data_IF_448977819077
#
_entry.id   IF_448977819077
#
_cell.length_a   1.000
_cell.length_b   1.000
_cell.length_c   1.000
_cell.angle_alpha   90.00
_cell.angle_beta   90.00
_cell.angle_gamma   90.00
#
_symmetry.space_group_name_H-M   'P 1'
#
loop_
_entity.id
_entity.type
_entity.pdbx_description
1 polymer ?
#
# COMPACT_ATOMS: atom_id res chain seq x y z
N UNK A 1 17.34 2.24 37.84
CA UNK A 1 18.21 1.86 36.51
C UNK A 1 18.56 0.58 35.87
N UNK A 2 18.61 -0.59 35.47
CA UNK A 2 19.63 -1.59 35.30
C UNK A 2 19.72 -1.48 34.46
N UNK A 3 21.55 -1.79 33.66
CA UNK A 3 21.96 -1.45 32.64
C UNK A 3 21.76 -2.48 31.96
N UNK A 4 22.17 -3.55 31.99
CA UNK A 4 22.07 -5.15 31.05
C UNK A 4 21.80 -6.24 31.98
N UNK A 5 20.58 -6.89 31.58
CA UNK A 5 20.01 -8.42 32.10
C UNK A 5 19.90 -9.16 31.05
N UNK A 6 20.14 -10.16 31.70
CA UNK A 6 19.99 -11.70 30.60
C UNK A 6 19.07 -12.53 31.60
N UNK A 7 18.24 -12.93 31.27
CA UNK A 7 16.76 -13.63 31.54
C UNK A 7 16.48 -15.01 31.08
N UNK A 8 16.79 -15.82 31.53
CA UNK A 8 16.51 -17.56 30.61
C UNK A 8 14.99 -17.86 30.69
N UNK A 9 14.31 -17.28 31.97
CA UNK A 9 13.17 -17.86 32.13
C UNK A 9 12.04 -16.72 31.36
N UNK A 10 10.60 -16.55 31.29
CA UNK A 10 9.77 -15.54 30.69
C UNK A 10 9.55 -14.19 32.13
N UNK A 11 10.20 -13.24 32.07
CA UNK A 11 10.60 -12.47 32.77
C UNK A 11 9.09 -11.67 32.42
N UNK A 12 8.87 -11.02 33.36
CA UNK A 12 7.71 -10.13 33.85
C UNK A 12 8.03 -8.71 34.46
N UNK A 13 8.13 -7.68 33.33
CA UNK A 13 8.52 -6.17 33.97
C UNK A 13 7.33 -5.61 33.96
N UNK A 14 6.91 -4.52 35.26
CA UNK A 14 5.55 -3.90 35.34
C UNK A 14 6.42 -2.88 35.97
N UNK A 15 5.74 -1.22 35.29
CA UNK A 15 6.44 -0.11 36.08
C UNK A 15 7.89 0.07 36.29
N UNK A 16 8.47 -0.28 34.55
CA UNK A 16 10.27 -0.73 35.03
C UNK A 16 10.67 0.26 33.73
N UNK A 17 12.03 0.78 33.48
CA UNK A 17 12.74 1.04 33.10
C UNK A 17 14.40 0.56 33.08
N UNK A 18 14.43 0.17 31.87
CA UNK A 18 15.38 -0.61 31.47
C UNK A 18 16.26 -0.12 30.36
N UNK A 19 17.43 -0.69 30.16
CA UNK A 19 18.33 0.15 29.12
C UNK A 19 18.53 -1.55 28.30
N UNK A 20 19.42 -1.97 28.28
CA UNK A 20 19.84 -3.28 27.43
C UNK A 20 19.33 -4.72 27.91
N UNK A 21 18.62 -5.35 27.46
CA UNK A 21 17.36 -6.55 27.84
C UNK A 21 18.09 -7.57 26.80
N UNK A 22 18.79 -8.86 27.17
CA UNK A 22 18.42 -9.82 26.56
C UNK A 22 17.62 -11.25 27.00
N UNK A 23 16.88 -11.73 26.80
CA UNK A 23 15.91 -12.96 27.10
C UNK A 23 16.04 -13.56 25.96
N UNK A 24 15.75 -15.28 26.50
CA UNK A 24 15.80 -16.54 25.35
C UNK A 24 14.79 -17.04 24.83
N UNK A 25 13.61 -16.67 26.26
CA UNK A 25 11.95 -16.79 26.16
C UNK A 25 11.00 -15.33 26.45
N UNK A 26 9.39 -15.60 25.65
CA UNK A 26 8.85 -14.59 25.82
C UNK A 26 8.67 -13.95 27.02
N UNK A 27 8.90 -12.27 27.21
CA UNK A 27 9.20 -11.30 28.01
C UNK A 27 7.69 -10.94 27.99
N UNK A 28 7.52 -10.54 29.36
CA UNK A 28 6.00 -9.68 29.52
C UNK A 28 6.04 -7.95 30.06
N UNK A 29 5.80 -7.11 29.59
CA UNK A 29 6.08 -5.62 29.98
C UNK A 29 4.75 -5.04 29.96
N UNK A 30 4.65 -4.34 31.31
CA UNK A 30 3.26 -3.54 31.06
C UNK A 30 4.12 -2.12 32.16
N UNK A 31 3.55 -0.72 31.51
CA UNK A 31 4.07 0.37 32.10
C UNK A 31 5.26 0.52 31.84
N UNK A 32 6.12 -0.35 31.19
CA UNK A 32 7.71 -0.02 31.31
C UNK A 32 8.43 0.81 29.80
N UNK A 33 9.57 1.35 30.25
CA UNK A 33 10.10 1.39 29.06
C UNK A 33 12.14 0.96 28.92
N UNK A 34 11.92 0.08 27.83
CA UNK A 34 13.09 -0.19 27.15
C UNK A 34 13.69 0.26 26.01
N UNK A 35 14.92 0.64 26.46
CA UNK A 35 16.02 1.26 25.34
C UNK A 35 16.18 -0.50 23.97
N UNK A 36 16.98 -1.21 24.46
CA UNK A 36 17.17 -2.23 23.28
C UNK A 36 16.94 -3.48 23.91
N UNK A 37 16.29 -4.32 23.58
CA UNK A 37 15.66 -5.99 23.09
C UNK A 37 15.78 -6.72 22.50
N UNK A 38 16.89 -7.70 22.97
CA UNK A 38 16.70 -9.08 22.02
C UNK A 38 16.24 -9.93 22.33
N UNK A 39 15.12 -10.44 21.95
CA UNK A 39 14.76 -11.71 22.71
C UNK A 39 14.74 -12.89 21.42
N UNK A 40 14.35 -14.41 21.67
CA UNK A 40 14.75 -15.35 21.03
C UNK A 40 13.17 -15.38 20.71
N UNK A 41 12.48 -15.13 21.38
CA UNK A 41 10.56 -15.19 20.94
C UNK A 41 10.30 -14.11 21.36
N UNK A 42 8.84 -14.02 20.58
CA UNK A 42 7.92 -12.40 20.56
C UNK A 42 7.59 -12.20 22.11
N UNK A 43 8.03 -10.87 22.62
CA UNK A 43 7.33 -10.35 23.99
C UNK A 43 6.16 -9.58 23.74
N UNK A 44 5.56 -9.86 25.07
CA UNK A 44 4.20 -9.08 24.70
C UNK A 44 4.38 -7.72 25.98
N UNK A 45 3.59 -6.87 25.07
CA UNK A 45 4.01 -5.07 25.20
C UNK A 45 2.49 -5.06 25.77
N UNK A 46 2.34 -3.88 26.35
CA UNK A 46 0.65 -3.40 27.08
C UNK A 46 1.58 -2.54 27.65
N UNK A 47 1.17 -0.83 27.01
CA UNK A 47 1.01 0.56 27.88
C UNK A 47 2.52 0.68 27.88
N UNK A 48 3.77 0.47 26.83
CA UNK A 48 5.04 0.51 27.21
C UNK A 48 5.60 0.98 25.57
N UNK A 49 6.99 1.69 26.06
CA UNK A 49 7.55 1.93 24.63
C UNK A 49 9.15 1.51 24.91
N UNK A 50 9.12 1.39 23.35
CA UNK A 50 10.29 0.54 23.42
C UNK A 50 11.30 1.45 21.89
N UNK A 51 12.64 1.33 22.51
CA UNK A 51 13.05 1.80 21.28
C UNK A 51 13.52 1.07 20.24
N UNK A 52 14.37 -0.48 20.36
CA UNK A 52 14.96 -0.97 19.99
C UNK A 52 14.25 -2.43 19.81
N UNK A 53 13.93 -3.32 19.26
CA UNK A 53 13.40 -4.66 19.68
C UNK A 53 14.12 -5.51 18.09
N UNK A 54 14.81 -6.99 18.09
CA UNK A 54 14.97 -7.85 17.74
C UNK A 54 14.99 -8.79 18.35
N UNK A 55 13.75 -9.73 17.14
CA UNK A 55 13.59 -11.23 17.84
C UNK A 55 13.44 -11.85 16.62
N UNK A 56 13.40 -13.47 16.22
CA UNK A 56 13.83 -14.46 15.54
C UNK A 56 12.33 -14.83 15.10
N UNK A 57 11.49 -15.59 16.70
CA UNK A 57 10.58 -16.59 15.87
C UNK A 57 8.81 -16.05 16.72
N UNK A 58 8.61 -16.54 16.61
CA UNK A 58 6.59 -16.11 16.98
C UNK A 58 6.11 -17.87 17.12
N UNK A 59 5.47 -18.29 18.45
CA UNK A 59 4.36 -18.80 18.72
C UNK A 59 3.28 -18.83 17.98
N UNK A 60 2.54 -19.19 17.35
CA UNK A 60 0.83 -18.83 16.97
C UNK A 60 0.23 -18.47 17.92
N UNK A 61 -0.09 -16.95 18.51
CA UNK A 61 -0.83 -16.32 19.24
C UNK A 61 -2.30 -15.88 18.74
N UNK A 62 -3.15 -16.44 19.92
CA UNK A 62 -4.73 -15.73 19.34
C UNK A 62 -4.90 -14.11 20.25
N UNK A 63 -3.86 -13.34 20.69
CA UNK A 63 -3.84 -12.22 21.22
C UNK A 63 -2.82 -11.10 20.38
N UNK A 64 -3.73 -9.76 20.89
CA UNK A 64 -2.67 -8.92 20.19
C UNK A 64 -1.16 -9.09 21.24
N UNK A 65 -0.07 -9.11 20.53
CA UNK A 65 1.59 -9.14 21.20
C UNK A 65 1.66 -7.20 21.45
N UNK A 66 1.09 -6.84 20.75
CA UNK A 66 1.02 -5.20 21.24
C UNK A 66 0.11 -4.11 21.10
N UNK A 67 0.16 -3.78 22.24
CA UNK A 67 -1.32 -3.05 22.79
C UNK A 67 -0.79 -1.38 23.60
N UNK A 68 -1.92 -0.71 22.84
CA UNK A 68 -1.55 0.84 23.12
C UNK A 68 0.18 0.99 23.74
N UNK A 69 1.00 0.48 22.44
CA UNK A 69 2.75 0.95 22.75
C UNK A 69 2.84 1.41 21.79
N UNK A 70 4.60 2.10 21.62
CA UNK A 70 5.35 2.94 20.70
C UNK A 70 6.57 2.29 20.60
N UNK A 71 6.82 1.74 19.31
CA UNK A 71 8.13 1.08 18.66
C UNK A 71 8.64 2.06 18.00
N UNK A 72 10.05 2.49 18.29
CA UNK A 72 11.08 3.35 17.08
C UNK A 72 11.42 2.12 15.98
N UNK A 73 12.03 0.77 16.21
CA UNK A 73 13.05 -0.13 15.44
C UNK A 73 12.06 -1.25 15.88
N UNK A 74 11.77 -1.89 14.83
CA UNK A 74 11.62 -3.40 14.76
C UNK A 74 12.09 -4.42 13.24
N UNK A 75 12.87 -5.14 13.90
CA UNK A 75 13.13 -6.54 12.88
C UNK A 75 12.65 -7.45 13.30
N UNK A 76 12.04 -8.77 12.64
CA UNK A 76 11.64 -9.80 12.79
C UNK A 76 11.60 -10.99 11.76
N UNK A 77 11.86 -11.89 12.01
CA UNK A 77 11.29 -12.78 11.25
C UNK A 77 9.68 -13.04 10.87
N UNK A 78 9.21 -13.26 12.18
CA UNK A 78 7.59 -13.22 11.68
C UNK A 78 6.46 -12.83 12.93
N UNK A 79 5.19 -12.49 12.33
CA UNK A 79 3.87 -12.45 12.58
C UNK A 79 2.92 -11.78 13.91
N UNK A 80 3.87 -10.42 14.03
CA UNK A 80 3.54 -9.68 15.38
C UNK A 80 1.72 -9.34 15.04
N UNK A 81 0.98 -9.33 15.99
CA UNK A 81 0.03 -8.82 16.52
C UNK A 81 -0.23 -6.98 16.88
N UNK A 82 -0.31 -6.06 16.13
CA UNK A 82 -0.59 -5.09 17.17
C UNK A 82 -2.30 -4.15 16.84
N UNK A 83 -2.15 -3.66 17.90
CA UNK A 83 -3.80 -3.10 18.50
C UNK A 83 -3.61 -1.48 19.29
N UNK A 84 -4.07 -0.47 18.57
CA UNK A 84 -4.04 0.84 19.14
C UNK A 84 -2.19 1.03 18.98
N UNK A 85 -1.35 0.82 18.24
CA UNK A 85 0.07 1.62 18.58
C UNK A 85 0.48 2.18 17.34
N UNK A 86 2.00 2.41 17.38
CA UNK A 86 2.43 3.46 16.78
C UNK A 86 4.11 2.44 16.42
N UNK A 87 4.31 2.72 15.56
CA UNK A 87 5.67 2.37 14.80
C UNK A 87 6.20 2.94 13.99
N UNK A 88 7.26 3.35 14.04
CA UNK A 88 8.25 4.31 12.96
C UNK A 88 8.80 3.32 12.08
N UNK A 89 9.59 2.41 12.08
CA UNK A 89 10.05 1.26 11.26
C UNK A 89 10.03 0.17 11.24
N UNK A 90 9.43 -0.47 10.62
CA UNK A 90 9.16 -2.02 10.61
C UNK A 90 9.98 -3.05 9.56
N UNK A 91 10.61 -3.72 10.07
CA UNK A 91 11.27 -4.63 8.41
C UNK A 91 10.73 -6.22 9.12
N UNK A 92 10.18 -6.63 8.16
CA UNK A 92 9.60 -8.30 8.78
C UNK A 92 9.59 -8.90 7.45
N UNK A 93 9.64 -10.48 8.23
CA UNK A 93 9.77 -11.70 7.11
C UNK A 93 8.18 -11.28 6.48
N UNK A 94 7.62 -12.16 7.29
CA UNK A 94 5.96 -12.50 7.08
C UNK A 94 5.11 -11.71 8.03
N UNK A 95 3.62 -11.91 7.77
CA UNK A 95 2.71 -11.24 8.03
C UNK A 95 2.42 -10.62 9.55
N UNK A 96 2.79 -9.40 9.78
CA UNK A 96 2.08 -8.48 10.78
C UNK A 96 0.68 -7.90 10.27
N UNK A 97 -0.23 -8.12 11.86
CA UNK A 97 -1.50 -7.38 11.68
C UNK A 97 -1.62 -6.59 12.32
N UNK A 98 -2.67 -5.56 11.91
CA UNK A 98 -2.46 -4.34 12.54
C UNK A 98 -3.55 -4.23 12.70
N UNK A 99 -4.44 -3.38 13.65
CA UNK A 99 -5.37 -2.49 14.09
C UNK A 99 -5.85 -1.68 14.76
N UNK A 100 -6.03 -0.71 14.35
CA UNK A 100 -6.33 1.11 14.70
C UNK A 100 -4.51 1.58 15.39
N UNK A 101 -3.99 1.95 14.22
CA UNK A 101 -2.60 1.52 14.33
C UNK A 101 -1.90 2.94 12.73
N UNK A 102 -0.57 3.07 13.65
CA UNK A 102 -0.04 4.03 12.75
C UNK A 102 1.44 3.47 12.49
N UNK A 103 2.03 3.66 11.63
CA UNK A 103 3.49 2.77 10.66
C UNK A 103 4.06 4.11 9.73
N UNK A 104 5.00 4.83 9.97
CA UNK A 104 5.96 5.52 9.01
C UNK A 104 6.18 4.72 7.80
N UNK A 105 7.31 3.94 8.13
CA UNK A 105 8.09 3.15 7.46
C UNK A 105 7.98 1.85 7.17
N UNK A 106 7.50 1.26 6.30
CA UNK A 106 7.43 -0.43 6.18
C UNK A 106 8.34 -1.17 5.38
N UNK A 107 8.83 -2.33 5.73
CA UNK A 107 9.66 -2.89 4.00
C UNK A 107 9.30 -4.62 4.86
N UNK A 108 8.36 -5.05 4.12
CA UNK A 108 8.04 -6.43 4.07
C UNK A 108 7.75 -7.54 2.87
N UNK A 109 8.63 -8.39 3.25
CA UNK A 109 8.68 -9.72 1.58
C UNK A 109 7.07 -10.14 1.46
N UNK A 110 6.59 -10.96 2.26
CA UNK A 110 5.37 -11.42 2.21
C UNK A 110 4.02 -10.26 2.21
N UNK A 111 3.39 -11.04 2.95
CA UNK A 111 2.06 -10.89 3.19
C UNK A 111 1.20 -9.92 4.57
N UNK A 112 0.03 -9.27 4.01
CA UNK A 112 0.16 -8.03 5.25
C UNK A 112 -1.26 -7.64 5.38
N UNK A 113 -2.07 -7.54 6.91
CA UNK A 113 -3.43 -7.17 6.40
C UNK A 113 -3.06 -5.73 7.80
N UNK A 114 -3.90 -4.80 7.28
CA UNK A 114 -4.06 -3.54 8.06
C UNK A 114 -5.77 -3.19 8.10
N UNK A 115 -6.03 -2.81 9.34
CA UNK A 115 -7.12 -2.39 9.55
C UNK A 115 -7.86 -1.23 10.28
N UNK A 116 -8.20 0.06 9.79
CA UNK A 116 -8.30 1.05 10.75
C UNK A 116 -6.68 2.02 10.63
N UNK A 117 -6.05 1.98 9.80
CA UNK A 117 -4.45 2.46 10.29
C UNK A 117 -4.45 3.26 9.02
N UNK A 118 -3.10 4.28 9.53
CA UNK A 118 -2.38 5.32 8.78
C UNK A 118 -1.24 4.47 8.33
N UNK A 119 -0.48 4.74 7.45
CA UNK A 119 0.86 4.70 6.77
C UNK A 119 1.42 5.48 5.84
N UNK A 120 2.33 5.85 5.84
CA UNK A 120 3.23 6.45 4.98
C UNK A 120 3.78 5.97 4.06
N UNK A 121 4.56 5.04 4.00
CA UNK A 121 5.70 4.92 3.07
C UNK A 121 6.10 3.07 2.67
N UNK A 122 4.60 1.93 2.98
CA UNK A 122 5.22 1.00 2.50
C UNK A 122 5.74 0.32 1.25
N UNK A 123 6.51 -0.76 1.23
CA UNK A 123 7.02 -1.43 0.49
C UNK A 123 6.73 -2.38 1.41
N UNK A 124 5.55 -3.36 0.12
CA UNK A 124 5.55 -4.86 0.32
C UNK A 124 5.48 -5.90 -0.47
N UNK A 125 6.20 -6.92 -0.84
CA UNK A 125 6.29 -7.83 -1.98
C UNK A 125 4.97 -8.47 -2.32
N UNK A 126 4.46 -9.24 -1.54
CA UNK A 126 3.30 -10.19 -1.91
C UNK A 126 1.90 -9.97 -1.01
N UNK A 127 0.80 -9.43 -2.17
CA UNK A 127 -0.45 -9.86 -1.58
C UNK A 127 -1.13 -8.63 -0.50
N UNK A 128 -0.88 -7.42 -0.07
CA UNK A 128 -0.64 -6.87 0.73
C UNK A 128 -2.87 -6.32 1.02
N UNK A 129 -3.41 -6.76 2.36
CA UNK A 129 -4.38 -6.79 2.59
C UNK A 129 -4.91 -5.38 3.45
N UNK A 130 -5.92 -4.14 3.15
CA UNK A 130 -5.90 -3.44 3.46
C UNK A 130 -7.46 -3.41 4.03
N UNK A 131 -7.85 -2.88 4.93
CA UNK A 131 -9.69 -2.44 5.41
C UNK A 131 -9.69 -1.06 5.94
N UNK A 132 -10.44 -0.29 5.25
CA UNK A 132 -10.52 1.68 5.79
C UNK A 132 -9.19 1.71 6.30
N UNK A 133 -8.15 2.12 5.52
CA UNK A 133 -7.37 2.31 5.54
C UNK A 133 -6.36 3.54 5.13
N UNK A 134 -5.54 4.49 5.32
CA UNK A 134 -5.03 5.38 4.65
C UNK A 134 -3.38 5.50 4.11
N UNK A 135 -3.39 6.08 2.89
CA UNK A 135 -1.73 5.54 2.66
C UNK A 135 -1.68 7.03 1.86
N UNK A 136 0.06 7.44 2.06
CA UNK A 136 0.48 8.05 1.26
C UNK A 136 1.15 7.47 -0.21
N UNK A 137 2.07 7.17 -0.01
CA UNK A 137 3.30 6.36 -0.74
C UNK A 137 3.63 4.95 -0.60
N UNK A 138 2.90 4.18 -1.58
CA UNK A 138 2.68 2.84 -2.03
C UNK A 138 3.66 2.01 -2.77
N UNK A 139 4.50 0.98 -2.68
CA UNK A 139 5.21 0.22 -3.81
C UNK A 139 4.61 -1.25 -3.45
N UNK A 140 4.19 -1.90 -4.18
CA UNK A 140 4.13 -3.25 -4.30
C UNK A 140 4.62 -3.68 -5.28
N UNK A 141 5.37 -5.40 -5.16
CA UNK A 141 5.82 -5.98 -6.71
C UNK A 141 4.34 -6.36 -7.31
N UNK A 142 3.82 -7.73 -6.47
CA UNK A 142 2.37 -7.92 -6.53
C UNK A 142 1.11 -7.45 -6.43
N UNK A 143 -0.22 -8.07 -6.42
CA UNK A 143 -1.41 -7.85 -6.63
C UNK A 143 -1.71 -7.34 -4.96
N UNK A 144 -2.35 -5.96 -4.93
CA UNK A 144 -2.35 -5.64 -3.44
C UNK A 144 -4.15 -5.83 -3.49
N UNK A 145 -4.41 -6.48 -2.65
CA UNK A 145 -6.07 -6.86 -2.14
C UNK A 145 -6.77 -5.46 -0.92
N UNK A 146 -7.56 -4.70 -1.39
CA UNK A 146 -8.35 -3.55 -0.80
C UNK A 146 -9.82 -3.83 -0.50
N UNK A 147 -10.04 -4.21 0.86
CA UNK A 147 -11.77 -4.52 1.09
C UNK A 147 -12.33 -4.03 2.43
N UNK A 148 -13.20 -3.16 1.44
CA UNK A 148 -14.27 -2.83 2.03
C UNK A 148 -15.49 -1.79 1.14
N UNK A 149 -16.71 -2.89 0.32
CA UNK A 149 -16.79 -4.17 0.19
C UNK A 149 -17.75 -4.45 -1.09
N UNK A 150 -17.37 -5.55 -1.70
CA UNK A 150 -17.83 -6.64 -1.79
C UNK A 150 -16.94 -7.61 -3.07
N UNK A 151 -17.49 -8.76 -2.80
CA UNK A 151 -16.86 -9.67 -3.81
C UNK A 151 -16.50 -9.73 -5.12
N UNK A 152 -15.23 -10.85 -5.23
CA UNK A 152 -14.44 -11.02 -6.68
C UNK A 152 -12.87 -11.58 -6.13
N UNK A 153 -12.49 -12.58 -7.02
CA UNK A 153 -11.00 -13.00 -6.62
C UNK A 153 -9.88 -12.48 -7.39
N UNK A 154 -10.29 -11.10 -7.89
CA UNK A 154 -9.55 -10.32 -8.30
C UNK A 154 -8.91 -9.29 -7.51
N UNK A 155 -7.95 -8.09 -7.30
CA UNK A 155 -7.15 -7.69 -6.42
C UNK A 155 -8.11 -6.51 -7.22
N UNK A 156 -9.01 -5.83 -6.19
CA UNK A 156 -9.53 -4.81 -6.36
C UNK A 156 -9.25 -3.63 -5.04
N UNK A 157 -8.95 -2.68 -5.79
CA UNK A 157 -8.90 -1.07 -4.75
C UNK A 157 -10.33 -0.39 -4.52
N UNK A 158 -10.91 -0.65 -3.49
CA UNK A 158 -12.62 -0.27 -3.72
C UNK A 158 -12.79 0.48 -2.68
N UNK A 159 -13.08 2.07 -2.60
CA UNK A 159 -13.41 3.31 -1.84
C UNK A 159 -12.08 3.66 -0.95
N UNK A 160 -10.84 3.84 -1.78
CA UNK A 160 -9.56 3.99 -1.51
C UNK A 160 -9.33 5.54 -2.20
N UNK A 161 -8.27 6.07 -0.99
CA UNK A 161 -7.49 7.15 -1.38
C UNK A 161 -6.15 7.11 -0.93
N UNK A 162 -5.49 7.28 -2.50
CA UNK A 162 -4.04 7.20 -2.10
C UNK A 162 -3.18 8.88 -2.90
N UNK A 163 -2.20 8.99 -2.20
CA UNK A 163 -1.34 9.96 -2.91
C UNK A 163 -0.57 9.85 -4.35
N UNK A 164 0.27 8.56 -4.08
CA UNK A 164 1.18 7.68 -4.86
C UNK A 164 1.33 6.17 -5.18
N UNK A 165 0.80 6.01 -6.17
CA UNK A 165 1.60 4.10 -5.98
C UNK A 165 1.97 3.89 -7.58
N UNK A 166 3.50 2.61 -7.10
CA UNK A 166 3.84 1.94 -8.17
C UNK A 166 3.06 0.68 -7.65
N UNK A 167 2.88 -0.21 -8.96
CA UNK A 167 2.36 -1.62 -8.67
C UNK A 167 3.40 -2.12 -10.58
N UNK A 168 3.43 -3.43 -9.66
CA UNK A 168 4.23 -4.12 -11.36
C UNK A 168 2.76 -4.94 -11.74
N UNK A 169 1.70 -4.78 -11.09
CA UNK A 169 0.44 -6.24 -11.90
C UNK A 169 -0.50 -5.31 -11.92
N UNK A 170 -1.43 -5.76 -13.04
CA UNK A 170 -3.25 -5.44 -12.84
C UNK A 170 -3.50 -4.97 -11.30
N UNK A 171 -3.91 -3.67 -11.29
CA UNK A 171 -4.54 -3.40 -10.60
C UNK A 171 -6.10 -2.93 -10.79
N UNK A 172 -7.32 -3.17 -10.25
CA UNK A 172 -8.60 -2.95 -10.81
C UNK A 172 -9.28 -2.01 -9.22
N UNK A 173 -9.34 -0.75 -9.88
CA UNK A 173 -10.11 0.45 -9.10
C UNK A 173 -11.42 0.63 -9.50
N UNK A 174 -12.20 1.01 -8.54
CA UNK A 174 -13.92 0.89 -7.94
C UNK A 174 -13.42 2.03 -6.92
N UNK A 175 -14.74 3.02 -7.39
CA UNK A 175 -14.86 4.08 -6.69
C UNK A 175 -14.09 4.91 -5.51
N UNK A 176 -12.78 5.11 -6.34
CA UNK A 176 -11.56 5.64 -5.75
C UNK A 176 -10.94 6.77 -6.57
N UNK A 177 -10.15 7.60 -5.21
CA UNK A 177 -9.31 8.02 -5.98
C UNK A 177 -7.82 8.20 -5.87
N UNK A 178 -7.23 8.56 -6.97
CA UNK A 178 -5.63 8.80 -6.95
C UNK A 178 -5.16 9.80 -7.91
N UNK A 179 -3.83 10.68 -6.99
CA UNK A 179 -3.18 11.43 -7.62
C UNK A 179 -2.71 11.02 -8.90
N UNK A 180 -1.32 9.94 -8.10
CA UNK A 180 -0.09 9.40 -9.29
C UNK A 180 -0.19 8.01 -9.23
N UNK A 181 -0.51 7.57 -10.47
CA UNK A 181 -0.10 5.74 -10.60
C UNK A 181 1.21 5.68 -11.66
N UNK A 182 1.63 5.14 -11.12
CA UNK A 182 2.80 3.96 -12.17
C UNK A 182 2.29 2.92 -12.40
N UNK A 183 1.92 2.03 -13.50
CA UNK A 183 1.27 0.55 -13.25
C UNK A 183 2.59 0.07 -14.66
N UNK A 184 2.78 -1.37 -14.26
CA UNK A 184 3.32 -2.04 -15.33
C UNK A 184 2.70 -2.41 -16.43
N UNK A 185 1.38 -2.99 -16.15
CA UNK A 185 0.43 -3.90 -16.50
C UNK A 185 -1.36 -3.10 -16.77
N UNK A 186 -2.29 -3.43 -17.60
CA UNK A 186 -3.37 -3.34 -17.76
C UNK A 186 -4.51 -2.62 -16.17
N UNK A 187 -4.35 -1.48 -15.78
CA UNK A 187 -5.21 -1.01 -15.19
C UNK A 187 -6.48 -0.69 -15.68
N UNK A 188 -7.42 -1.27 -14.61
CA UNK A 188 -9.05 -0.91 -14.64
C UNK A 188 -9.35 -0.12 -13.95
N UNK A 189 -10.25 0.75 -14.32
CA UNK A 189 -10.88 1.31 -13.72
C UNK A 189 -12.39 2.13 -13.59
N UNK A 190 -12.74 1.83 -12.77
CA UNK A 190 -14.88 2.15 -12.62
C UNK A 190 -15.16 3.67 -11.51
N UNK A 191 -15.33 4.21 -11.90
CA UNK A 191 -16.62 5.14 -11.07
C UNK A 191 -15.17 5.95 -10.22
N UNK A 192 -13.94 6.22 -10.89
CA UNK A 192 -12.91 6.80 -9.95
C UNK A 192 -12.00 7.63 -10.89
N UNK A 193 -11.57 8.88 -9.83
CA UNK A 193 -11.18 10.01 -10.12
C UNK A 193 -8.87 9.47 -10.11
N UNK A 194 -8.34 10.12 -11.46
CA UNK A 194 -7.00 10.19 -10.98
C UNK A 194 -6.25 11.29 -11.72
N UNK A 195 -5.95 11.61 -10.89
CA UNK A 195 -4.83 12.81 -11.95
C UNK A 195 -3.77 12.94 -12.93
N UNK A 196 -2.99 11.36 -12.64
CA UNK A 196 -1.37 11.42 -13.56
C UNK A 196 -1.69 9.77 -13.46
N UNK A 197 -1.93 9.11 -14.77
CA UNK A 197 -1.20 7.87 -14.95
C UNK A 197 -0.49 7.88 -15.94
N UNK A 198 1.12 6.59 -15.28
CA UNK A 198 1.54 5.88 -16.56
C UNK A 198 1.45 4.78 -16.99
N UNK A 199 0.54 4.20 -17.49
CA UNK A 199 0.69 2.62 -17.89
C UNK A 199 1.56 2.13 -18.98
N UNK A 200 2.09 1.22 -18.85
CA UNK A 200 2.74 0.20 -19.90
C UNK A 200 1.98 -0.30 -21.27
N UNK A 201 0.70 -1.28 -20.94
CA UNK A 201 -0.08 -1.20 -21.37
C UNK A 201 -1.68 -0.74 -21.21
N UNK A 202 -2.69 -1.54 -22.01
CA UNK A 202 -3.94 -1.28 -21.98
C UNK A 202 -4.83 -0.95 -21.08
N UNK A 203 -5.09 0.32 -21.08
CA UNK A 203 -5.70 1.01 -19.35
C UNK A 203 -6.98 1.22 -20.13
N UNK A 204 -8.26 0.65 -19.13
CA UNK A 204 -9.66 0.52 -19.42
C UNK A 204 -10.17 1.60 -18.45
N UNK A 205 -11.02 2.31 -19.01
CA UNK A 205 -12.18 3.02 -18.16
C UNK A 205 -13.21 3.28 -18.11
N UNK A 206 -14.29 3.31 -17.20
CA UNK A 206 -15.51 3.38 -17.05
C UNK A 206 -16.18 4.37 -16.17
N UNK A 207 -16.98 5.90 -16.52
CA UNK A 207 -17.63 6.38 -15.63
C UNK A 207 -16.39 6.94 -14.81
N UNK A 208 -15.23 7.42 -15.07
CA UNK A 208 -14.42 8.01 -14.95
C UNK A 208 -13.75 9.49 -15.17
N UNK A 209 -12.99 9.84 -14.14
CA UNK A 209 -12.48 11.10 -14.72
C UNK A 209 -10.73 10.61 -14.64
N UNK A 210 -9.93 11.62 -15.29
CA UNK A 210 -8.65 11.50 -15.71
C UNK A 210 -8.36 13.01 -16.23
N UNK A 211 -7.27 13.73 -15.51
CA UNK A 211 -6.22 14.66 -15.94
C UNK A 211 -5.24 14.19 -17.12
N UNK A 212 -4.69 13.42 -17.30
CA UNK A 212 -3.56 12.94 -17.47
C UNK A 212 -3.20 11.54 -17.70
N UNK A 213 -2.97 11.53 -18.93
CA UNK A 213 -2.66 10.34 -19.40
C UNK A 213 -1.55 9.63 -20.35
N UNK A 214 -0.65 8.97 -19.94
CA UNK A 214 0.43 7.87 -21.03
C UNK A 214 0.93 6.68 -21.23
N UNK A 215 -0.33 6.31 -21.83
CA UNK A 215 0.15 4.75 -22.14
C UNK A 215 0.69 4.11 -23.42
N UNK A 216 1.85 3.14 -23.63
CA UNK A 216 2.20 2.78 -24.63
C UNK A 216 1.36 2.02 -25.32
N UNK A 217 0.27 1.16 -24.96
CA UNK A 217 -0.93 0.67 -25.78
C UNK A 217 -2.06 1.47 -26.49
N UNK A 218 -2.99 0.77 -26.94
CA UNK A 218 -4.29 1.48 -26.93
C UNK A 218 -5.51 1.43 -25.72
N UNK A 219 -5.62 2.71 -25.36
CA UNK A 219 -6.55 3.03 -24.02
C UNK A 219 -7.66 2.57 -24.61
N UNK A 220 -9.09 2.14 -23.72
CA UNK A 220 -10.36 2.19 -23.57
C UNK A 220 -10.74 2.77 -22.96
N UNK A 221 -12.02 3.83 -23.27
CA UNK A 221 -12.75 4.42 -21.92
C UNK A 221 -14.29 4.81 -22.85
N UNK A 222 -15.13 4.31 -21.55
CA UNK A 222 -16.61 4.60 -22.01
C UNK A 222 -17.64 5.84 -20.88
N UNK A 223 -17.56 6.58 -21.02
CA UNK A 223 -18.85 7.34 -20.45
C UNK A 223 -17.75 8.16 -19.38
N UNK A 224 -16.75 8.66 -20.01
CA UNK A 224 -15.38 9.37 -19.12
C UNK A 224 -15.16 10.48 -19.40
N UNK A 225 -14.25 11.25 -19.07
CA UNK A 225 -13.61 12.55 -19.21
C UNK A 225 -12.27 12.44 -18.84
N UNK A 226 -11.85 12.74 -20.20
CA UNK A 226 -9.79 12.90 -20.36
C UNK A 226 -9.29 14.17 -20.82
N UNK A 227 -8.81 15.16 -19.71
CA UNK A 227 -7.80 16.06 -20.42
C UNK A 227 -7.13 16.21 -21.51
N UNK A 228 -5.98 15.69 -21.46
CA UNK A 228 -4.82 15.18 -21.71
C UNK A 228 -4.00 13.60 -21.84
N UNK A 229 -4.11 13.16 -23.53
CA UNK A 229 -3.84 11.54 -23.75
C UNK A 229 -2.86 11.77 -24.27
N UNK A 230 -1.56 11.10 -24.13
CA UNK A 230 -0.35 10.57 -24.97
C UNK A 230 -0.05 8.61 -24.90
N UNK A 231 -0.51 8.48 -26.36
CA UNK A 231 -0.53 6.94 -26.36
C UNK A 231 0.54 6.80 -27.96
N UNK A 232 0.19 5.55 -27.12
CA UNK A 232 1.92 5.06 -28.61
C UNK A 232 0.69 4.64 -29.90
N UNK A 233 -0.66 3.92 -29.54
CA UNK A 233 -1.46 3.71 -30.66
C UNK A 233 -2.60 4.31 -30.31
N UNK A 234 -3.81 3.98 -31.24
CA UNK A 234 -4.75 4.82 -31.31
C UNK A 234 -5.82 4.58 -30.37
N UNK A 235 -6.46 5.44 -29.83
CA UNK A 235 -7.24 5.08 -28.79
C UNK A 235 -8.86 4.89 -28.77
N UNK A 236 -9.72 4.08 -28.08
CA UNK A 236 -10.73 4.29 -28.67
C UNK A 236 -12.02 4.48 -27.42
N UNK A 237 -13.01 5.39 -27.59
CA UNK A 237 -13.63 6.44 -26.70
C UNK A 237 -15.06 6.01 -27.29
N UNK A 238 -15.93 5.80 -26.25
CA UNK A 238 -17.89 6.07 -26.56
C UNK A 238 -18.36 6.67 -25.36
N UNK A 239 -18.80 7.36 -25.88
CA UNK A 239 -20.04 8.95 -24.74
C UNK A 239 -19.11 9.26 -24.08
N UNK A 240 -17.97 9.75 -24.35
CA UNK A 240 -16.87 10.43 -23.50
C UNK A 240 -15.89 11.77 -24.30
N UNK A 241 -15.59 12.43 -23.07
CA UNK A 241 -14.83 13.90 -23.50
C UNK A 241 -13.11 13.69 -24.04
N UNK A 242 -12.88 13.60 -24.56
CA UNK A 242 -11.34 14.09 -24.92
C UNK A 242 -10.63 15.66 -25.35
N UNK A 243 -10.18 16.43 -23.85
CA UNK A 243 -9.39 17.50 -25.39
C UNK A 243 -8.54 18.06 -26.04
N UNK A 244 -7.41 17.13 -25.85
CA UNK A 244 -6.12 16.67 -26.07
C UNK A 244 -5.82 15.56 -26.28
N UNK A 245 -5.55 15.12 -27.51
CA UNK A 245 -4.56 13.49 -27.93
C UNK A 245 -3.35 14.14 -28.51
N UNK A 246 -2.57 13.51 -28.42
CA UNK A 246 -1.23 13.27 -28.53
C UNK A 246 -0.69 11.66 -29.07
N UNK A 247 -0.61 11.85 -30.33
CA UNK A 247 -0.31 9.84 -30.94
C UNK A 247 1.02 9.72 -31.18
N UNK A 248 1.97 9.24 -30.55
CA UNK A 248 3.58 9.07 -30.62
C UNK A 248 3.21 7.56 -32.97
N UNK A 249 2.48 7.36 -32.84
CA UNK A 249 2.62 6.73 -34.14
C UNK A 249 1.43 6.76 -34.54
N UNK A 250 1.34 7.65 -35.76
CA UNK A 250 0.08 7.23 -36.55
C UNK A 250 0.27 6.37 -37.87
N UNK A 251 -0.54 5.35 -37.90
CA UNK A 251 -0.36 4.59 -39.06
C UNK A 251 -1.30 5.17 -39.84
N UNK A 252 -1.12 4.99 -41.42
CA UNK A 252 -1.72 6.08 -42.65
C UNK A 252 -3.25 5.30 -42.56
N UNK A 253 -4.46 5.69 -42.20
CA UNK A 253 -5.83 5.60 -42.31
C UNK A 253 -6.16 5.30 -40.92
N UNK A 254 -5.58 5.45 -39.91
CA UNK A 254 -6.23 5.11 -38.46
C UNK A 254 -7.04 5.97 -37.84
N UNK A 255 -8.20 6.30 -37.78
CA UNK A 255 -8.50 7.35 -37.37
C UNK A 255 -9.20 6.83 -35.98
N UNK A 256 -9.36 8.03 -35.04
CA UNK A 256 -10.05 7.96 -33.43
C UNK A 256 -11.23 7.55 -33.41
N UNK A 257 -11.59 5.93 -32.83
CA UNK A 257 -13.04 5.93 -33.15
C UNK A 257 -13.87 6.31 -31.56
N UNK A 258 -14.96 7.48 -31.72
CA UNK A 258 -15.72 7.61 -31.14
C UNK A 258 -16.60 8.86 -31.12
N UNK A 259 -17.91 8.36 -30.43
CA UNK A 259 -18.97 9.16 -30.71
C UNK A 259 -19.67 9.96 -29.69
N UNK A 260 -19.33 11.58 -30.21
CA UNK A 260 -19.44 12.99 -28.77
C UNK A 260 -19.14 14.02 -29.79
N UNK A 261 -19.61 15.27 -29.41
CA UNK A 261 -19.49 16.62 -29.79
C UNK A 261 -18.28 16.85 -29.35
N UNK A 262 -17.80 17.79 -30.37
CA UNK A 262 -16.19 17.93 -30.15
C UNK A 262 -15.75 19.21 -29.99
N UNK A 263 -14.69 18.95 -29.45
CA UNK A 263 -14.02 20.37 -29.46
C UNK A 263 -12.36 19.39 -29.39
N UNK A 264 -12.34 18.83 -30.19
CA UNK A 264 -10.68 17.73 -30.34
C UNK A 264 -10.00 18.98 -31.00
N UNK A 265 -8.78 19.23 -29.92
CA UNK A 265 -7.46 19.55 -30.92
C UNK A 265 -6.53 19.01 -31.01
N UNK A 266 -6.09 18.37 -32.05
CA UNK A 266 -5.03 17.05 -32.17
C UNK A 266 -4.15 17.84 -32.72
N UNK A 267 -3.29 17.41 -31.96
CA UNK A 267 -1.57 18.33 -31.73
C UNK A 267 -0.94 17.16 -32.48
N UNK A 268 -0.37 17.51 -33.96
CA UNK A 268 0.18 16.55 -34.55
C UNK A 268 2.13 16.66 -33.64
N UNK A 269 2.68 16.09 -32.91
CA UNK A 269 4.18 16.79 -33.06
C UNK A 269 4.75 15.39 -33.89
N UNK A 270 4.99 16.38 -35.15
CA UNK A 270 6.08 15.97 -36.20
C UNK A 270 7.37 15.64 -35.61
N UNK A 271 8.46 14.39 -35.36
CA UNK A 271 9.52 14.71 -35.18
C UNK A 271 10.78 14.26 -36.58
#
# INVERSE_FOLDING_TARGET
MLEKLRAGETPRWRNSVLEKVRVGETPRWRNSGLETLRAGETPRWRNSALEKLRFGETPRWRNPCWRNSVLEKLRLGETPRWRNSALEKLRAGETPLWRNSALEKLRVGETLCWRKSVLEKPRAGDTPRWRNSVLEKLRVGETPRWRNSCAGETPLLRNSVLEKLRAGETPCWRNSALEKLRAGETPRWRNSVLEKLRAGETPCWRNSVLEKLRAGETPRWRNSALEKLRAGETPCWRNSVLEKLVLEKLRAGETPAGNSREKLRVGETSL
#
